data_IF_260573609388
#
_entry.id   IF_260573609388
#
_cell.length_a   1.000
_cell.length_b   1.000
_cell.length_c   1.000
_cell.angle_alpha   90.00
_cell.angle_beta   90.00
_cell.angle_gamma   90.00
#
_symmetry.space_group_name_H-M   'P 1'
#
loop_
_entity.id
_entity.type
_entity.pdbx_description
1 polymer ?
#
# COMPACT_ATOMS: atom_id res chain seq x y z
N UNK A 1 -11.67 -8.28 -4.14
CA UNK A 1 -12.76 -7.22 -3.68
C UNK A 1 -13.37 -7.71 -2.51
N UNK A 2 -12.92 -6.80 -1.40
CA UNK A 2 -13.42 -6.77 -0.15
C UNK A 2 -14.97 -5.74 -0.01
N UNK A 3 -15.42 -7.01 -0.07
CA UNK A 3 -16.94 -6.07 0.65
C UNK A 3 -17.29 -6.21 2.20
N UNK A 4 -17.64 -5.18 1.93
CA UNK A 4 -18.22 -4.69 3.45
C UNK A 4 -17.24 -3.27 3.97
N UNK A 5 -17.04 -2.00 3.33
CA UNK A 5 -16.30 -0.85 3.94
C UNK A 5 -17.53 -0.17 4.91
N UNK A 6 -18.74 -0.82 5.26
CA UNK A 6 -19.30 -0.26 5.96
C UNK A 6 -20.42 0.97 5.53
N UNK A 7 -19.56 1.64 4.00
CA UNK A 7 -19.83 2.92 3.64
C UNK A 7 -20.92 2.58 2.57
N UNK A 8 -21.74 2.75 2.49
CA UNK A 8 -23.05 2.47 1.41
C UNK A 8 -22.83 3.27 0.31
N UNK A 9 -23.07 2.51 -0.69
CA UNK A 9 -22.92 3.42 -2.38
C UNK A 9 -21.56 3.22 -2.59
N UNK A 10 -20.41 2.32 -2.04
CA UNK A 10 -19.11 2.69 -2.15
C UNK A 10 -18.55 0.97 -1.98
N UNK A 11 -17.12 0.48 -2.90
CA UNK A 11 -16.67 -0.52 -3.34
C UNK A 11 -15.53 -0.34 -2.39
N UNK A 12 -14.96 -1.40 -1.70
CA UNK A 12 -13.61 -1.20 -1.19
C UNK A 12 -12.68 -2.14 -2.67
N UNK A 13 -11.57 -1.52 -3.11
CA UNK A 13 -10.84 -2.52 -4.21
C UNK A 13 -9.32 -2.00 -3.24
N UNK A 14 -8.72 -3.24 -3.56
CA UNK A 14 -7.60 -3.45 -3.57
C UNK A 14 -6.31 -3.40 -4.39
N UNK A 15 -5.40 -2.74 -4.88
CA UNK A 15 -4.40 -2.68 -6.02
C UNK A 15 -3.54 -3.52 -5.05
N UNK A 16 -2.69 -4.44 -5.80
CA UNK A 16 -1.73 -5.08 -5.46
C UNK A 16 -0.50 -4.94 -6.48
N UNK A 17 0.20 -3.96 -5.46
CA UNK A 17 1.62 -3.63 -6.62
C UNK A 17 2.92 -4.61 -6.38
N UNK A 18 3.36 -4.71 -7.80
CA UNK A 18 4.77 -4.81 -7.60
C UNK A 18 5.47 -4.31 -6.68
N UNK A 19 5.70 -3.51 -5.98
CA UNK A 19 6.53 -2.69 -5.48
C UNK A 19 7.09 -3.67 -4.14
N UNK A 20 8.33 -3.15 -3.61
CA UNK A 20 8.68 -3.94 -2.41
C UNK A 20 9.31 -3.13 -1.79
N UNK A 21 9.04 -2.62 -0.52
CA UNK A 21 10.03 -1.14 -0.33
C UNK A 21 10.30 -1.74 1.07
N UNK A 22 11.87 -1.86 1.36
CA UNK A 22 12.68 -1.73 2.82
C UNK A 22 12.96 -0.66 3.77
N UNK A 23 12.64 -0.70 4.54
CA UNK A 23 12.58 0.54 5.17
C UNK A 23 13.43 -0.79 6.57
N UNK A 24 14.45 0.48 7.16
CA UNK A 24 15.29 0.00 8.47
C UNK A 24 15.08 0.68 9.57
N UNK A 25 14.71 1.83 9.54
CA UNK A 25 15.14 2.51 10.55
C UNK A 25 13.70 2.83 11.66
N UNK A 26 12.69 2.26 10.92
CA UNK A 26 11.15 2.70 11.91
C UNK A 26 10.41 4.00 11.08
N UNK A 27 10.71 4.62 9.75
CA UNK A 27 10.14 5.67 9.49
C UNK A 27 8.49 5.41 9.13
N UNK A 28 7.83 5.85 9.12
CA UNK A 28 6.20 5.44 9.22
C UNK A 28 5.77 6.45 8.08
N UNK A 29 4.99 6.15 7.08
CA UNK A 29 4.74 6.56 5.62
C UNK A 29 2.89 6.89 5.88
N UNK A 30 2.53 8.33 5.63
CA UNK A 30 1.16 8.41 5.62
C UNK A 30 0.97 8.14 4.02
N UNK A 31 0.14 7.23 3.85
CA UNK A 31 -0.41 7.07 2.52
C UNK A 31 -1.64 7.84 2.34
N UNK A 32 -2.14 8.83 1.03
CA UNK A 32 -3.17 9.66 1.21
C UNK A 32 -3.51 9.80 -0.11
N UNK A 33 -4.22 10.34 -0.64
CA UNK A 33 -4.90 10.52 -2.39
C UNK A 33 -3.45 11.38 -2.73
N UNK A 34 -3.09 11.25 -4.00
CA UNK A 34 -2.54 12.11 -4.78
C UNK A 34 -3.60 13.19 -5.23
N UNK A 35 -2.65 14.58 -4.36
CA UNK A 35 -3.69 16.10 -4.80
C UNK A 35 -3.09 16.50 -6.06
N UNK A 36 -2.41 15.63 -6.84
CA UNK A 36 -1.51 16.27 -7.83
C UNK A 36 -2.30 15.99 -9.24
N UNK A 37 -3.72 14.66 -8.76
CA UNK A 37 -4.00 13.92 -10.17
C UNK A 37 -5.66 14.69 -10.40
N UNK A 38 -5.88 15.56 -11.32
CA UNK A 38 -7.20 16.23 -11.21
C UNK A 38 -7.91 15.17 -11.53
N UNK A 39 -8.22 13.91 -12.00
CA UNK A 39 -8.83 12.87 -12.67
C UNK A 39 -9.48 11.99 -11.17
N UNK A 40 -9.16 12.17 -10.55
CA UNK A 40 -9.37 11.24 -9.30
C UNK A 40 -10.62 11.43 -8.81
N UNK A 41 -11.83 11.75 -9.70
CA UNK A 41 -13.49 11.84 -9.25
C UNK A 41 -13.88 10.87 -9.11
N UNK A 42 -13.54 9.84 -9.17
CA UNK A 42 -14.07 8.12 -8.97
C UNK A 42 -13.56 7.43 -8.19
N UNK A 43 -12.33 7.93 -7.84
CA UNK A 43 -11.88 6.81 -6.33
C UNK A 43 -11.64 7.78 -5.67
N UNK A 44 -11.28 6.96 -4.18
CA UNK A 44 -10.53 7.81 -3.54
C UNK A 44 -9.33 6.49 -2.55
N UNK A 45 -8.45 7.09 -1.82
CA UNK A 45 -7.77 6.50 -1.38
C UNK A 45 -7.60 6.92 0.38
N UNK A 46 -7.90 5.90 1.31
CA UNK A 46 -8.19 6.14 2.44
C UNK A 46 -6.75 6.74 3.24
N UNK A 47 -6.62 7.62 4.27
CA UNK A 47 -5.41 8.14 4.65
C UNK A 47 -4.83 6.26 5.15
N UNK A 48 -3.82 6.22 5.79
CA UNK A 48 -3.27 4.90 6.58
C UNK A 48 -1.73 5.34 6.49
N UNK A 49 -1.46 4.83 7.87
CA UNK A 49 0.14 4.48 8.37
C UNK A 49 0.51 3.47 8.04
N UNK A 50 1.83 3.48 7.33
CA UNK A 50 2.25 2.08 6.96
C UNK A 50 3.91 1.94 7.66
N UNK A 51 4.11 1.19 7.95
CA UNK A 51 5.38 0.64 8.64
C UNK A 51 6.72 -0.08 7.46
N UNK A 52 6.97 -0.05 6.86
CA UNK A 52 7.72 -0.57 5.99
C UNK A 52 8.97 -1.68 6.74
N UNK A 53 9.08 -1.22 7.78
CA UNK A 53 10.00 -2.04 9.30
C UNK A 53 9.62 -3.44 9.05
N UNK A 54 8.19 -3.93 8.93
CA UNK A 54 7.55 -5.01 9.37
C UNK A 54 6.88 -5.57 7.98
N UNK A 55 6.57 -4.80 7.15
CA UNK A 55 6.12 -5.25 5.84
C UNK A 55 6.96 -4.78 4.58
N UNK A 56 6.99 -5.37 3.47
CA UNK A 56 7.82 -4.92 2.73
C UNK A 56 6.90 -5.05 1.63
N UNK A 57 5.85 -4.88 1.13
CA UNK A 57 4.25 -5.35 0.52
C UNK A 57 3.84 -3.90 0.24
N UNK A 58 4.00 -2.82 -0.55
CA UNK A 58 3.07 -1.86 -0.90
C UNK A 58 1.57 -2.17 -1.96
N UNK A 59 0.56 -1.87 -1.17
CA UNK A 59 -1.02 -2.16 -1.55
C UNK A 59 -1.46 -1.02 -1.41
N UNK A 60 -2.49 -0.41 -2.47
CA UNK A 60 -3.37 0.54 -2.81
C UNK A 60 -4.64 0.31 -2.16
N UNK A 61 -5.19 0.85 -1.39
CA UNK A 61 -6.39 0.17 -0.82
C UNK A 61 -7.29 1.48 -1.76
N UNK A 62 -8.27 1.02 -2.02
CA UNK A 62 -8.86 2.53 -3.00
C UNK A 62 -10.62 2.34 -2.51
N UNK A 63 -11.33 2.83 -2.43
CA UNK A 63 -12.99 3.28 -2.40
C UNK A 63 -13.48 3.76 -3.34
N UNK A 64 -14.05 3.20 -4.31
CA UNK A 64 -15.02 3.55 -5.39
C UNK A 64 -16.28 3.40 -5.52
N UNK A 65 -17.00 4.54 -5.51
CA UNK A 65 -18.34 4.56 -5.83
C UNK A 65 -18.96 3.74 -6.68
N UNK A 66 -20.11 3.21 -6.08
CA UNK A 66 -20.45 2.01 -6.93
C UNK A 66 -22.06 3.03 -7.71
N UNK A 67 -21.95 4.22 -8.18
CA UNK A 67 -22.37 4.51 -8.77
C UNK A 67 -21.95 4.77 -10.10
N UNK A 68 -20.78 4.42 -10.05
CA UNK A 68 -19.81 4.16 -11.31
C UNK A 68 -20.06 3.14 -11.84
N UNK A 69 -20.35 1.96 -10.95
CA UNK A 69 -20.80 0.46 -11.70
C UNK A 69 -22.38 0.58 -12.14
N UNK A 70 -22.20 0.36 -13.28
CA UNK A 70 -21.30 -0.60 -14.44
C UNK A 70 -20.70 0.36 -15.04
N UNK A 71 -20.55 1.55 -15.07
CA UNK A 71 -19.51 2.18 -16.03
C UNK A 71 -18.40 2.02 -15.53
N UNK A 72 -17.05 1.74 -16.41
CA UNK A 72 -16.03 1.77 -16.26
C UNK A 72 -15.23 2.83 -15.83
N UNK A 73 -14.02 2.82 -15.11
CA UNK A 73 -12.77 4.03 -14.68
C UNK A 73 -11.81 3.55 -15.26
N UNK A 74 -10.60 4.08 -16.13
CA UNK A 74 -9.47 3.65 -16.70
C UNK A 74 -8.46 4.41 -15.57
N UNK A 75 -7.35 3.72 -15.28
CA UNK A 75 -6.32 4.09 -14.73
C UNK A 75 -5.01 3.83 -15.32
N UNK A 76 -5.07 5.10 -16.08
CA UNK A 76 -3.71 4.95 -17.42
C UNK A 76 -2.22 4.72 -16.27
N UNK A 77 -1.27 4.05 -17.35
CA UNK A 77 0.07 3.95 -16.87
C UNK A 77 0.62 5.37 -16.38
N UNK A 78 1.30 5.18 -15.71
CA UNK A 78 1.93 6.67 -15.28
C UNK A 78 1.02 7.37 -14.40
N UNK A 79 -0.39 7.13 -14.22
CA UNK A 79 -1.30 8.22 -13.40
C UNK A 79 -0.69 7.75 -11.57
N UNK A 80 -0.91 8.91 -11.23
CA UNK A 80 -0.44 8.68 -9.50
C UNK A 80 -1.50 7.98 -8.90
N UNK A 81 -1.26 6.92 -8.17
CA UNK A 81 -2.44 6.36 -7.67
C UNK A 81 -2.38 6.98 -6.01
N UNK A 82 -1.67 7.06 -5.49
CA UNK A 82 -1.16 7.32 -3.69
C UNK A 82 0.01 8.76 -3.60
N UNK A 83 -0.25 9.10 -3.08
CA UNK A 83 1.26 10.18 -2.11
C UNK A 83 1.21 9.24 -0.66
N UNK A 84 2.65 8.96 -0.98
CA UNK A 84 3.45 8.34 0.38
C UNK A 84 4.00 9.61 1.08
N UNK A 85 3.66 10.12 1.78
CA UNK A 85 4.35 11.03 2.94
C UNK A 85 5.51 10.51 4.28
N UNK A 86 6.70 10.42 4.04
CA UNK A 86 7.34 10.43 5.10
C UNK A 86 7.33 11.05 6.36
N UNK A 87 6.58 10.21 7.55
CA UNK A 87 6.84 11.11 8.84
C UNK A 87 8.11 11.24 9.65
N UNK A 88 8.86 12.10 9.23
CA UNK A 88 10.28 12.27 9.67
C UNK A 88 10.91 13.43 9.04
N UNK A 89 11.54 14.25 10.16
CA UNK A 89 12.48 15.54 9.69
C UNK A 89 13.57 15.45 9.16
N UNK A 90 14.00 14.13 8.89
CA UNK A 90 15.36 12.96 8.33
C UNK A 90 14.97 13.13 6.44
N UNK A 91 16.42 13.45 6.26
CA UNK A 91 16.61 13.44 4.57
C UNK A 91 16.13 11.60 4.47
N UNK A 92 15.25 11.44 3.43
CA UNK A 92 15.19 9.74 3.18
C UNK A 92 16.21 9.94 2.29
N UNK A 93 16.79 8.69 1.60
CA UNK A 93 17.24 8.49 0.23
C UNK A 93 16.90 7.22 -0.06
N UNK A 94 16.42 6.98 -1.23
CA UNK A 94 15.26 6.04 -2.36
C UNK A 94 16.56 5.69 -3.34
N UNK A 95 16.61 4.29 -2.98
CA UNK A 95 17.31 3.36 -3.95
C UNK A 95 15.96 2.39 -4.48
N UNK A 96 16.35 2.90 -5.96
CA UNK A 96 15.34 1.13 -6.85
C UNK A 96 16.12 0.38 -7.43
N UNK A 97 15.49 -0.82 -7.62
CA UNK A 97 16.36 -1.90 -8.53
C UNK A 97 15.37 -3.03 -8.81
N UNK A 98 15.69 -3.34 -10.08
CA UNK A 98 14.44 -3.82 -10.40
C UNK A 98 15.10 -5.45 -10.16
N UNK A 99 14.13 -6.48 -10.02
CA UNK A 99 14.80 -7.84 -9.21
C UNK A 99 14.15 -9.17 -9.84
N UNK A 100 14.72 -10.28 -10.18
CA UNK A 100 13.96 -11.39 -11.00
C UNK A 100 12.37 -11.99 -10.38
N UNK A 101 12.06 -12.08 -11.14
CA UNK A 101 10.91 -13.18 -10.65
C UNK A 101 10.61 -13.59 -9.64
N UNK A 102 11.80 -14.61 -9.70
CA UNK A 102 12.31 -15.69 -8.92
C UNK A 102 13.19 -15.01 -7.37
N UNK A 103 13.59 -14.07 -7.45
CA UNK A 103 14.54 -13.26 -6.06
C UNK A 103 13.10 -12.03 -5.32
N UNK A 104 12.02 -11.83 -6.20
CA UNK A 104 10.55 -11.14 -5.40
C UNK A 104 10.30 -12.15 -5.25
N UNK A 105 9.41 -13.43 -5.29
CA UNK A 105 9.11 -14.43 -4.74
C UNK A 105 9.78 -15.18 -3.50
N UNK A 106 11.07 -15.74 -3.64
CA UNK A 106 11.92 -16.33 -2.86
C UNK A 106 11.86 -15.48 -1.49
N UNK A 107 11.99 -13.92 -1.63
CA UNK A 107 12.00 -13.19 -0.47
C UNK A 107 10.97 -12.75 0.49
N UNK A 108 10.04 -12.92 -0.46
CA UNK A 108 8.70 -12.59 0.13
C UNK A 108 7.34 -13.68 0.24
N UNK A 109 7.70 -14.70 -0.10
CA UNK A 109 6.68 -15.85 -0.14
C UNK A 109 6.07 -16.16 1.04
N UNK A 110 5.90 -15.62 1.87
CA UNK A 110 4.39 -15.90 2.42
C UNK A 110 3.71 -14.75 3.10
N UNK A 111 3.94 -13.74 2.51
CA UNK A 111 2.61 -12.07 2.93
C UNK A 111 1.79 -11.95 1.90
N UNK A 112 1.52 -12.92 1.63
CA UNK A 112 -0.06 -12.73 0.68
C UNK A 112 -1.33 -13.31 1.47
N UNK A 113 -0.95 -13.32 2.79
CA UNK A 113 -2.21 -13.28 4.05
C UNK A 113 -2.34 -11.95 4.93
N UNK A 114 -3.27 -11.03 5.14
CA UNK A 114 -3.70 -10.27 5.48
C UNK A 114 -3.04 -10.29 6.89
N UNK A 115 -3.51 -8.66 7.88
CA UNK A 115 -3.05 -8.14 9.10
C UNK A 115 -2.62 -8.80 10.08
N UNK A 116 -2.93 -10.25 9.96
CA UNK A 116 -2.90 -11.07 11.29
C UNK A 116 -1.20 -11.39 11.22
N UNK A 117 -0.43 -11.33 9.67
CA UNK A 117 1.30 -11.95 9.77
C UNK A 117 1.68 -10.22 9.46
N UNK A 118 1.15 -9.37 9.97
CA UNK A 118 2.20 -7.65 10.21
C UNK A 118 1.95 -8.12 11.78
N UNK A 119 0.95 -8.58 12.44
CA UNK A 119 1.53 -8.70 14.00
C UNK A 119 2.01 -9.79 14.26
N UNK A 120 2.12 -10.97 13.38
CA UNK A 120 3.26 -12.16 14.25
C UNK A 120 4.13 -11.63 13.55
N UNK A 121 4.83 -11.47 12.43
CA UNK A 121 6.25 -10.68 12.16
C UNK A 121 7.20 -9.55 12.69
N UNK A 122 5.88 -8.77 13.46
CA UNK A 122 5.91 -7.46 14.26
C UNK A 122 6.36 -8.64 15.89
N UNK A 123 5.83 -9.02 16.66
CA UNK A 123 6.25 -9.50 17.77
C UNK A 123 7.07 -10.37 17.78
N UNK A 124 7.30 -11.19 16.55
CA UNK A 124 8.38 -11.92 16.33
C UNK A 124 9.92 -11.13 16.56
N UNK A 125 9.66 -10.35 15.64
CA UNK A 125 11.23 -9.56 15.48
C UNK A 125 11.23 -8.74 16.89
N UNK A 126 9.97 -8.37 17.64
CA UNK A 126 10.25 -7.78 18.89
C UNK A 126 10.96 -8.92 20.33
N UNK A 127 10.86 -10.04 20.08
CA UNK A 127 11.11 -10.57 20.46
C UNK A 127 12.42 -11.18 20.51
N UNK A 128 13.07 -11.05 19.29
CA UNK A 128 14.22 -11.66 18.87
C UNK A 128 15.34 -10.26 19.41
N UNK A 129 14.48 -8.81 19.50
CA UNK A 129 15.46 -8.06 20.05
C UNK A 129 16.36 -8.25 21.78
N UNK A 130 15.63 -9.28 22.19
CA UNK A 130 16.70 -8.93 23.55
C UNK A 130 17.43 -10.15 23.80
#
# INVERSE_FOLDING_TARGET
IQWGTGLDGYAHIKLVSPWRIKEKTGVKFLFTNSFWNHHQSNYFVPNGIVEYKHQSTTNVNMVVSKKIYPNTFTINAGDPLVQCIPLSDKNIKIKMHVVSAEEFVSKDGYHFSFSSNYYKTKKFKERNKK
#
